data_IF_738077446398
#
_entry.id   IF_738077446398
#
_cell.length_a   1.000
_cell.length_b   1.000
_cell.length_c   1.000
_cell.angle_alpha   90.00
_cell.angle_beta   90.00
_cell.angle_gamma   90.00
#
_symmetry.space_group_name_H-M   'P 1'
#
loop_
_entity.id
_entity.type
_entity.pdbx_description
1 polymer ?
#
# COMPACT_ATOMS: atom_id res chain seq x y z
N UNK A 1 -23.54 -64.73 29.40
CA UNK A 1 -23.84 -64.39 27.71
C UNK A 1 -24.59 -62.94 28.17
N UNK A 2 -24.22 -62.13 27.08
CA UNK A 2 -23.96 -60.54 27.50
C UNK A 2 -24.93 -59.58 27.52
N UNK A 3 -25.19 -59.17 28.76
CA UNK A 3 -25.76 -58.10 29.01
C UNK A 3 -25.35 -56.30 27.87
N UNK A 4 -26.65 -55.92 27.15
CA UNK A 4 -26.08 -54.92 26.41
C UNK A 4 -26.39 -53.96 27.77
N UNK A 5 -25.65 -52.66 27.58
CA UNK A 5 -26.05 -51.27 28.46
C UNK A 5 -26.08 -50.22 26.83
N UNK A 6 -27.32 -49.62 27.30
CA UNK A 6 -27.91 -48.41 27.02
C UNK A 6 -27.03 -47.09 25.88
N UNK A 7 -27.45 -46.72 25.06
CA UNK A 7 -27.49 -45.97 24.08
C UNK A 7 -28.14 -44.99 24.41
N UNK A 8 -27.90 -43.75 25.67
CA UNK A 8 -28.53 -42.84 26.51
C UNK A 8 -27.56 -41.97 27.11
N UNK A 9 -26.41 -41.46 26.70
CA UNK A 9 -25.67 -41.02 27.04
C UNK A 9 -24.74 -40.16 26.27
N UNK A 10 -24.46 -39.69 25.17
CA UNK A 10 -23.83 -39.12 24.59
C UNK A 10 -24.16 -38.20 23.57
N UNK A 11 -25.33 -36.85 24.70
CA UNK A 11 -25.58 -36.24 23.73
C UNK A 11 -25.17 -34.46 24.44
N UNK A 12 -24.81 -34.81 25.27
CA UNK A 12 -24.47 -33.58 26.65
C UNK A 12 -22.50 -33.32 26.68
N UNK A 13 -22.10 -33.30 25.73
CA UNK A 13 -20.77 -33.20 25.99
C UNK A 13 -20.01 -32.03 25.08
N UNK A 14 -21.29 -31.60 23.91
CA UNK A 14 -20.29 -30.88 22.54
C UNK A 14 -20.59 -29.43 22.63
N UNK A 15 -21.91 -28.79 23.84
CA UNK A 15 -21.90 -27.50 23.90
C UNK A 15 -21.28 -26.78 24.52
N UNK A 16 -20.36 -27.53 25.26
CA UNK A 16 -19.53 -26.33 26.34
C UNK A 16 -18.19 -25.89 25.90
N UNK A 17 -17.82 -26.47 25.00
CA UNK A 17 -16.64 -25.66 24.44
C UNK A 17 -16.40 -24.73 23.80
N UNK A 18 -17.42 -24.05 22.92
CA UNK A 18 -17.91 -22.90 21.99
C UNK A 18 -17.93 -21.76 22.88
N UNK A 19 -18.49 -21.76 24.03
CA UNK A 19 -18.56 -20.94 24.78
C UNK A 19 -17.35 -20.05 25.71
N UNK A 20 -16.13 -20.95 25.31
CA UNK A 20 -14.90 -20.61 26.32
C UNK A 20 -14.09 -19.73 25.78
N UNK A 21 -13.71 -19.26 24.64
CA UNK A 21 -12.88 -18.79 23.76
C UNK A 21 -13.32 -17.04 23.41
N UNK A 22 -14.14 -16.34 24.00
CA UNK A 22 -13.56 -15.05 23.69
C UNK A 22 -12.77 -14.24 24.51
N UNK A 23 -11.60 -14.92 23.89
CA UNK A 23 -10.15 -13.80 24.37
C UNK A 23 -10.58 -12.92 23.48
N UNK A 24 -10.44 -11.92 24.15
CA UNK A 24 -10.35 -10.14 23.37
C UNK A 24 -9.47 -9.93 23.65
N UNK A 25 -9.15 -11.06 22.36
CA UNK A 25 -7.83 -9.99 21.18
C UNK A 25 -8.15 -8.62 21.20
N UNK A 26 -7.63 -7.78 21.45
CA UNK A 26 -8.14 -6.65 21.05
C UNK A 26 -7.34 -6.94 19.38
N UNK A 27 -8.37 -6.19 18.86
CA UNK A 27 -7.95 -6.17 17.29
C UNK A 27 -7.10 -4.84 17.56
N UNK A 28 -5.87 -5.01 17.20
CA UNK A 28 -5.23 -3.85 17.12
C UNK A 28 -5.34 -3.25 16.20
N UNK A 29 -5.75 -1.85 15.90
CA UNK A 29 -5.64 -1.17 14.18
C UNK A 29 -4.96 -1.71 13.73
N UNK A 30 -4.84 -2.56 12.55
CA UNK A 30 -4.40 -2.88 11.31
C UNK A 30 -4.08 -1.36 10.82
N UNK A 31 -2.90 -0.71 11.04
CA UNK A 31 -2.35 0.46 10.52
C UNK A 31 -1.88 0.27 9.35
N UNK A 32 -2.80 0.59 8.38
CA UNK A 32 -2.22 0.55 6.48
C UNK A 32 -1.31 1.45 6.28
N UNK A 33 -0.19 0.46 5.93
CA UNK A 33 0.81 1.08 5.06
C UNK A 33 1.65 2.42 4.65
N UNK A 34 1.04 3.33 5.55
CA UNK A 34 1.45 4.95 5.29
C UNK A 34 2.38 5.13 6.44
N UNK A 35 2.59 4.62 7.13
CA UNK A 35 4.20 4.55 8.10
C UNK A 35 5.39 4.32 7.22
N UNK A 36 5.29 3.39 6.52
CA UNK A 36 6.11 2.89 5.46
C UNK A 36 6.44 3.35 4.59
N UNK A 37 5.77 4.51 3.78
CA UNK A 37 6.34 5.39 2.57
C UNK A 37 5.74 6.61 2.93
N UNK A 38 6.67 7.21 1.87
CA UNK A 38 6.67 8.79 2.08
C UNK A 38 5.59 9.07 0.45
N UNK A 39 5.24 9.89 0.44
CA UNK A 39 4.39 10.73 -0.82
C UNK A 39 5.21 11.29 -1.70
N UNK A 40 5.59 11.21 -2.75
CA UNK A 40 6.25 12.78 -3.63
C UNK A 40 5.39 13.09 -4.94
N UNK A 41 3.68 14.11 -4.63
CA UNK A 41 2.83 14.68 -5.25
C UNK A 41 4.25 15.67 -6.00
N UNK A 42 4.26 15.32 -7.31
CA UNK A 42 4.79 15.98 -8.75
C UNK A 42 3.87 16.57 -9.38
N UNK A 43 3.37 17.70 -9.86
CA UNK A 43 3.24 18.72 -11.49
C UNK A 43 3.65 19.47 -11.62
N UNK A 44 4.09 19.01 -13.03
CA UNK A 44 4.60 19.33 -14.16
C UNK A 44 3.94 20.90 -15.40
N UNK A 45 4.22 22.18 -14.48
CA UNK A 45 3.59 23.11 -15.21
C UNK A 45 4.72 23.33 -16.75
N UNK A 46 3.58 24.49 -17.21
CA UNK A 46 4.67 25.44 -18.74
C UNK A 46 6.15 26.01 -18.09
N UNK A 47 6.31 26.31 -16.88
CA UNK A 47 7.60 26.91 -16.73
C UNK A 47 8.26 26.40 -15.23
N UNK A 48 7.00 26.17 -14.86
CA UNK A 48 7.76 25.40 -13.20
C UNK A 48 7.14 24.26 -12.86
N UNK A 49 7.90 23.30 -12.05
CA UNK A 49 7.54 22.13 -11.41
C UNK A 49 7.07 21.98 -9.86
N UNK A 50 5.98 21.84 -10.09
CA UNK A 50 5.46 21.98 -8.38
C UNK A 50 5.18 20.47 -7.64
N UNK A 51 6.55 20.42 -6.17
CA UNK A 51 6.12 19.14 -5.80
C UNK A 51 5.79 19.21 -4.00
N UNK A 52 4.99 17.82 -3.78
CA UNK A 52 4.92 17.94 -2.07
C UNK A 52 5.01 16.85 -1.88
N UNK A 53 6.05 17.41 -0.73
CA UNK A 53 6.68 15.84 -0.34
C UNK A 53 5.78 15.87 1.18
N UNK A 54 5.02 13.94 1.19
CA UNK A 54 4.31 14.25 2.52
C UNK A 54 4.64 13.20 3.22
N UNK A 55 5.16 12.71 4.40
CA UNK A 55 5.83 11.66 5.80
C UNK A 55 5.08 11.40 6.62
N UNK A 56 4.71 10.49 7.28
CA UNK A 56 4.21 10.28 8.73
C UNK A 56 5.02 11.12 9.84
N UNK A 57 4.18 11.58 10.48
CA UNK A 57 4.69 12.57 11.55
C UNK A 57 5.61 11.50 12.02
N UNK A 58 5.30 10.66 12.81
CA UNK A 58 5.67 9.31 13.56
C UNK A 58 7.21 8.62 13.15
N UNK A 59 7.06 8.75 11.76
CA UNK A 59 8.22 7.87 11.15
C UNK A 59 8.90 9.06 10.88
N UNK A 60 9.01 10.27 10.65
CA UNK A 60 9.78 11.39 10.34
C UNK A 60 10.33 11.71 11.97
N UNK A 61 9.87 11.95 12.86
CA UNK A 61 10.09 12.81 14.28
C UNK A 61 11.01 11.10 14.86
N UNK A 62 10.72 9.63 14.31
CA UNK A 62 11.46 8.79 15.05
C UNK A 62 13.00 9.33 13.90
N UNK A 63 13.14 9.50 12.69
CA UNK A 63 14.57 9.39 12.23
C UNK A 63 15.25 11.11 12.93
N UNK A 64 14.70 11.90 13.27
CA UNK A 64 15.43 13.03 13.54
C UNK A 64 14.90 12.82 14.99
N UNK A 65 15.01 12.33 15.80
CA UNK A 65 15.16 11.84 17.46
C UNK A 65 13.89 12.10 18.40
N UNK A 66 12.93 12.33 17.61
CA UNK A 66 11.53 12.96 18.89
C UNK A 66 10.69 13.88 17.77
N UNK A 67 9.92 14.67 18.35
CA UNK A 67 8.51 15.63 17.83
C UNK A 67 9.40 16.91 17.34
N UNK A 68 10.07 16.37 15.83
CA UNK A 68 10.62 17.53 15.80
C UNK A 68 9.74 19.24 14.96
N UNK A 69 10.67 19.95 15.02
CA UNK A 69 10.46 21.18 15.09
C UNK A 69 10.29 21.29 13.30
N UNK A 70 9.27 22.04 12.75
CA UNK A 70 9.09 22.39 11.19
C UNK A 70 10.58 22.91 10.60
N UNK A 71 11.36 23.74 11.47
CA UNK A 71 12.21 23.64 10.53
C UNK A 71 13.24 22.46 10.34
N UNK A 72 13.21 21.73 11.03
CA UNK A 72 14.31 20.89 11.20
C UNK A 72 13.83 19.78 10.18
N UNK A 73 12.50 19.46 9.95
CA UNK A 73 12.03 19.02 9.09
C UNK A 73 12.17 19.68 7.76
N UNK A 74 11.59 20.45 7.06
CA UNK A 74 12.27 20.95 5.91
C UNK A 74 13.60 21.27 5.93
N UNK A 75 14.78 21.54 6.82
CA UNK A 75 15.91 21.24 6.18
C UNK A 75 16.10 19.87 6.44
N UNK A 76 15.78 18.64 6.77
CA UNK A 76 15.96 17.40 6.54
C UNK A 76 15.12 17.40 5.57
N UNK A 77 13.93 17.42 4.92
CA UNK A 77 13.82 16.76 3.28
C UNK A 77 14.50 17.89 2.36
N UNK A 78 14.98 19.03 2.36
CA UNK A 78 15.44 19.56 1.38
C UNK A 78 16.95 18.71 1.15
N UNK A 79 17.57 18.47 2.17
CA UNK A 79 18.95 17.50 1.95
C UNK A 79 18.97 16.32 1.09
N UNK A 80 17.49 15.92 1.27
CA UNK A 80 17.18 14.43 1.22
C UNK A 80 16.51 14.45 -0.36
N UNK A 81 16.17 15.47 -0.95
CA UNK A 81 15.29 16.02 -2.09
C UNK A 81 16.44 16.44 -3.58
N UNK A 82 16.78 16.33 -5.02
CA UNK A 82 17.39 16.34 -5.54
C UNK A 82 16.70 16.56 -6.62
N UNK A 83 16.45 17.50 -7.65
CA UNK A 83 16.37 17.49 -8.55
C UNK A 83 17.29 18.29 -9.61
N UNK A 84 17.03 17.04 -10.89
CA UNK A 84 17.84 17.76 -12.24
C UNK A 84 17.44 18.04 -13.14
N UNK A 85 17.21 18.83 -14.27
CA UNK A 85 16.94 18.79 -15.32
C UNK A 85 17.69 18.02 -16.87
N UNK A 86 16.89 17.59 -17.56
CA UNK A 86 17.58 17.07 -18.92
C UNK A 86 18.94 17.42 -19.32
N UNK A 87 19.24 18.87 -18.89
CA UNK A 87 20.44 19.44 -19.51
C UNK A 87 21.69 19.32 -18.68
N UNK A 88 21.31 18.27 -17.49
CA UNK A 88 21.95 18.50 -16.03
C UNK A 88 22.52 19.65 -15.47
N UNK A 89 21.44 20.26 -15.78
CA UNK A 89 21.13 21.51 -14.47
C UNK A 89 20.75 21.37 -13.52
N UNK A 90 21.06 21.51 -11.97
CA UNK A 90 20.40 21.67 -10.92
C UNK A 90 19.44 22.36 -10.80
N UNK A 91 17.78 22.16 -10.40
CA UNK A 91 16.82 22.93 -10.17
C UNK A 91 16.96 23.79 -8.73
N UNK A 92 16.71 24.59 -8.75
CA UNK A 92 16.45 25.71 -7.61
C UNK A 92 15.30 25.38 -6.61
N UNK A 93 15.08 25.07 -5.53
CA UNK A 93 14.01 24.36 -4.92
C UNK A 93 13.47 25.74 -3.71
N UNK A 94 12.07 25.94 -3.62
CA UNK A 94 11.72 27.07 -2.90
C UNK A 94 10.66 26.27 -1.91
N UNK A 95 11.35 26.11 -0.85
CA UNK A 95 10.22 25.37 0.22
C UNK A 95 9.17 26.16 1.26
N UNK A 96 7.97 25.89 0.80
CA UNK A 96 6.79 25.79 1.80
C UNK A 96 7.12 25.95 3.51
N UNK A 97 6.55 26.32 4.09
CA UNK A 97 6.33 26.47 5.46
C UNK A 97 5.44 24.86 5.46
N UNK A 98 6.02 24.04 6.85
CA UNK A 98 5.85 22.83 6.97
C UNK A 98 4.54 22.62 7.59
N UNK A 99 3.75 22.33 7.11
CA UNK A 99 2.25 21.78 7.80
C UNK A 99 1.62 20.62 8.53
N UNK A 100 1.00 20.22 8.98
CA UNK A 100 0.60 19.01 9.69
C UNK A 100 -0.79 18.71 9.34
N UNK A 101 -0.86 17.45 8.56
CA UNK A 101 -2.38 17.18 7.82
C UNK A 101 -2.74 15.59 8.16
N UNK A 102 -4.09 15.70 8.77
CA UNK A 102 -4.36 14.03 9.23
C UNK A 102 -4.88 13.65 8.18
N UNK A 103 -4.45 12.48 7.37
CA UNK A 103 -4.78 11.60 6.32
C UNK A 103 -5.24 10.29 6.80
N UNK A 104 -6.23 9.95 6.95
CA UNK A 104 -7.14 8.41 7.00
C UNK A 104 -6.66 8.24 8.71
N UNK A 105 -6.83 9.23 9.62
CA UNK A 105 -6.22 9.18 10.90
C UNK A 105 -4.53 9.35 11.34
N UNK A 106 -3.84 9.42 10.46
CA UNK A 106 -2.28 9.34 10.79
C UNK A 106 -2.08 10.83 10.14
N UNK A 107 -1.33 11.40 11.40
CA UNK A 107 -0.50 12.99 11.41
C UNK A 107 0.36 12.95 10.13
N UNK A 108 0.42 13.66 9.09
CA UNK A 108 1.54 13.96 8.11
C UNK A 108 2.36 15.04 8.15
N UNK A 109 3.78 15.21 8.25
CA UNK A 109 4.29 16.50 7.65
C UNK A 109 4.03 16.38 6.14
N UNK A 110 3.68 17.97 5.66
CA UNK A 110 3.71 17.86 4.04
C UNK A 110 3.88 19.00 4.33
N UNK A 111 5.07 19.44 2.99
CA UNK A 111 5.79 20.51 2.92
C UNK A 111 5.91 20.46 0.86
N UNK A 112 5.35 22.18 0.85
CA UNK A 112 5.15 22.06 -1.22
C UNK A 112 6.69 22.60 -1.13
N UNK A 113 7.10 22.27 -2.57
CA UNK A 113 8.61 23.11 -3.12
C UNK A 113 8.10 23.23 -4.55
N UNK A 114 8.95 24.72 -5.24
CA UNK A 114 8.36 24.86 -5.80
C UNK A 114 9.78 24.55 -6.73
N UNK A 115 9.76 24.28 -7.92
CA UNK A 115 11.24 23.82 -8.68
C UNK A 115 11.64 24.75 -10.01
N UNK A 116 12.22 26.12 -9.63
CA UNK A 116 12.96 26.45 -10.54
C UNK A 116 13.50 25.84 -11.71
N UNK A 117 13.02 25.37 -12.83
CA UNK A 117 13.17 25.04 -13.88
C UNK A 117 15.03 25.97 -14.99
N UNK A 118 15.13 27.35 -13.88
CA UNK A 118 16.05 28.00 -14.93
C UNK A 118 15.75 28.53 -16.80
N UNK A 119 14.32 28.02 -16.79
CA UNK A 119 14.64 28.07 -18.58
C UNK A 119 14.78 26.59 -19.04
N UNK A 120 15.04 25.63 -18.07
CA UNK A 120 15.03 24.56 -18.84
C UNK A 120 13.59 23.99 -19.22
N UNK A 121 13.40 22.64 -20.46
CA UNK A 121 12.21 22.23 -20.63
C UNK A 121 11.60 21.07 -19.18
N UNK A 122 10.34 21.65 -18.48
CA UNK A 122 9.80 21.07 -17.28
C UNK A 122 9.51 19.69 -17.42
N UNK A 123 9.25 19.13 -18.65
CA UNK A 123 8.27 18.06 -19.00
C UNK A 123 9.92 16.66 -19.11
N UNK A 124 10.45 17.16 -18.76
CA UNK A 124 11.93 16.00 -18.84
C UNK A 124 13.08 16.40 -17.57
N UNK A 125 13.20 15.95 -16.34
CA UNK A 125 13.93 16.02 -15.43
C UNK A 125 14.18 14.48 -14.85
N UNK A 126 14.99 14.40 -13.80
CA UNK A 126 15.22 13.34 -12.83
C UNK A 126 14.93 13.75 -11.52
N UNK A 127 14.18 13.15 -10.77
CA UNK A 127 14.26 13.25 -9.20
C UNK A 127 14.51 12.11 -8.37
N UNK A 128 15.44 12.69 -7.53
CA UNK A 128 16.10 12.01 -6.74
C UNK A 128 15.89 12.33 -5.41
N UNK A 129 15.08 11.30 -4.58
CA UNK A 129 14.79 11.46 -3.12
C UNK A 129 14.67 9.51 -2.12
N UNK A 130 15.86 10.15 -0.99
CA UNK A 130 15.89 9.12 -0.11
C UNK A 130 16.10 9.65 1.29
N UNK A 131 14.72 10.43 1.46
CA UNK A 131 14.68 10.59 2.67
C UNK A 131 13.78 9.82 3.48
N UNK A 132 13.78 9.49 4.83
CA UNK A 132 13.78 8.12 6.02
C UNK A 132 14.04 6.89 5.02
N UNK A 133 13.98 6.51 4.01
CA UNK A 133 14.94 5.62 2.99
C UNK A 133 16.53 5.47 3.38
N UNK A 134 17.04 5.97 3.61
CA UNK A 134 18.51 6.20 4.17
C UNK A 134 18.58 5.88 5.91
N UNK A 135 17.53 6.25 6.54
CA UNK A 135 17.32 5.75 7.98
C UNK A 135 16.72 4.11 8.18
N UNK A 136 15.98 4.14 7.13
CA UNK A 136 15.16 3.11 6.92
C UNK A 136 14.82 2.05 5.74
N UNK A 137 15.88 1.11 5.28
CA UNK A 137 15.91 1.02 3.82
C UNK A 137 14.72 -0.32 3.45
N UNK A 138 13.85 0.02 4.26
CA UNK A 138 12.42 -0.96 3.37
C UNK A 138 11.38 0.43 3.97
N UNK A 139 11.45 1.45 3.66
CA UNK A 139 10.82 2.64 3.43
C UNK A 139 10.56 2.98 1.98
N UNK A 140 9.37 2.98 1.65
CA UNK A 140 9.57 3.10 -0.03
C UNK A 140 8.92 4.78 0.03
N UNK A 141 9.37 5.57 -1.28
CA UNK A 141 8.87 6.88 -1.70
C UNK A 141 8.10 6.56 -2.93
N UNK A 142 6.49 6.87 -2.96
CA UNK A 142 5.93 6.87 -4.16
C UNK A 142 5.61 7.96 -4.48
N UNK A 143 5.67 8.14 -6.08
CA UNK A 143 5.76 9.29 -6.98
C UNK A 143 4.71 9.52 -7.42
N UNK A 144 3.83 10.52 -7.23
CA UNK A 144 2.43 10.47 -7.99
C UNK A 144 2.36 11.90 -9.16
N UNK A 145 2.42 11.76 -10.87
CA UNK A 145 2.91 12.47 -11.49
C UNK A 145 1.67 13.24 -12.05
N UNK A 146 1.58 14.55 -12.30
CA UNK A 146 0.36 15.05 -12.84
C UNK A 146 1.42 16.17 -14.02
N UNK A 147 0.68 15.41 -14.97
CA UNK A 147 1.47 15.70 -16.20
C UNK A 147 1.34 17.15 -16.34
N UNK A 148 1.51 18.24 -18.04
CA UNK A 148 1.31 18.78 -18.11
C UNK A 148 -0.38 19.22 -18.79
N UNK A 149 -1.10 18.20 -18.91
CA UNK A 149 -2.58 17.66 -19.53
C UNK A 149 -2.83 17.62 -18.48
N UNK A 150 -3.13 17.17 -17.07
CA UNK A 150 -3.83 17.36 -16.27
C UNK A 150 -4.01 15.75 -15.57
N UNK A 151 -3.23 15.00 -16.29
CA UNK A 151 -3.35 13.46 -15.87
C UNK A 151 -2.43 13.04 -15.21
N UNK A 152 -3.11 12.20 -14.11
CA UNK A 152 -2.72 11.97 -12.91
C UNK A 152 -2.18 10.24 -12.68
N UNK A 153 -0.70 10.27 -12.74
CA UNK A 153 -0.49 9.02 -12.88
C UNK A 153 0.61 8.37 -11.24
N UNK A 154 0.98 7.15 -11.33
CA UNK A 154 2.30 6.29 -10.13
C UNK A 154 3.29 6.83 -11.24
N UNK A 155 4.00 7.54 -11.57
CA UNK A 155 5.46 8.12 -12.21
C UNK A 155 6.56 6.75 -11.80
N UNK A 156 6.73 6.36 -10.46
CA UNK A 156 7.52 5.33 -9.73
C UNK A 156 7.44 5.25 -8.08
N UNK A 157 8.15 4.27 -7.93
CA UNK A 157 8.47 4.11 -6.56
C UNK A 157 9.95 3.94 -6.17
N UNK A 158 10.51 4.77 -5.32
CA UNK A 158 12.14 5.31 -4.98
C UNK A 158 12.24 4.42 -3.87
N UNK A 159 13.13 3.48 -3.71
CA UNK A 159 13.78 2.62 -3.00
C UNK A 159 15.15 2.71 -2.55
N UNK A 160 15.29 2.28 -1.61
CA UNK A 160 17.07 2.04 -1.11
C UNK A 160 18.05 1.65 -2.39
N UNK A 161 18.02 0.96 -3.33
CA UNK A 161 18.77 0.02 -4.32
C UNK A 161 18.71 1.24 -5.67
N UNK A 162 17.40 1.94 -5.46
CA UNK A 162 16.36 3.05 -7.06
C UNK A 162 16.48 3.98 -6.33
N UNK A 163 16.83 5.38 -5.90
CA UNK A 163 16.91 6.40 -5.39
C UNK A 163 16.48 7.49 -6.36
N UNK A 164 16.35 7.33 -7.68
CA UNK A 164 15.92 8.51 -8.58
C UNK A 164 15.36 7.97 -9.63
N UNK A 165 14.34 8.85 -10.07
CA UNK A 165 13.26 8.49 -11.07
C UNK A 165 13.54 9.58 -12.26
N UNK A 166 13.54 9.02 -13.91
CA UNK A 166 13.55 9.99 -14.88
C UNK A 166 12.06 10.21 -15.27
N UNK A 167 11.44 11.52 -15.08
CA UNK A 167 9.99 12.15 -15.46
C UNK A 167 10.43 12.36 -17.29
N UNK A 168 9.36 12.19 -17.80
CA UNK A 168 9.26 12.45 -19.11
C UNK A 168 10.00 11.47 -19.91
N UNK A 169 10.25 10.49 -19.82
CA UNK A 169 10.76 9.75 -20.58
C UNK A 169 9.24 8.40 -21.20
N UNK A 170 8.64 8.66 -22.44
CA UNK A 170 7.77 8.05 -22.34
C UNK A 170 7.63 6.28 -23.13
N UNK A 171 8.98 5.91 -22.76
CA UNK A 171 9.25 4.63 -23.46
C UNK A 171 8.60 3.79 -22.53
N UNK A 172 7.52 3.16 -22.45
CA UNK A 172 7.25 2.30 -22.45
C UNK A 172 7.14 1.23 -21.24
N UNK A 173 7.62 1.65 -20.40
CA UNK A 173 8.64 0.78 -19.20
C UNK A 173 7.27 1.06 -17.75
N UNK A 174 6.36 1.68 -17.88
CA UNK A 174 5.53 1.93 -16.84
C UNK A 174 4.67 0.93 -16.27
N UNK A 175 3.81 0.26 -17.12
CA UNK A 175 2.88 -0.95 -17.29
C UNK A 175 3.75 -2.29 -16.74
N UNK A 176 5.17 -2.58 -17.50
CA UNK A 176 5.80 -3.38 -16.57
C UNK A 176 6.44 -3.26 -15.07
N UNK A 177 6.78 -2.15 -15.10
CA UNK A 177 7.11 -1.69 -13.56
C UNK A 177 6.22 -1.62 -12.69
N UNK A 178 5.15 -0.87 -13.38
CA UNK A 178 3.54 -0.81 -12.62
C UNK A 178 3.20 -2.29 -11.78
N UNK A 179 3.26 -3.43 -12.92
CA UNK A 179 3.57 -4.73 -12.81
C UNK A 179 4.27 -6.08 -11.48
N UNK A 180 5.40 -5.24 -12.31
CA UNK A 180 6.58 -5.75 -10.98
C UNK A 180 6.65 -5.24 -9.97
N UNK A 181 5.76 -4.18 -9.23
CA UNK A 181 5.94 -3.37 -8.06
C UNK A 181 4.75 -4.29 -7.41
N UNK A 182 3.74 -4.06 -8.42
CA UNK A 182 2.50 -4.74 -7.89
C UNK A 182 2.55 -6.44 -7.60
N UNK A 183 3.60 -6.76 -8.29
CA UNK A 183 3.89 -8.27 -7.92
C UNK A 183 4.91 -7.82 -6.73
N UNK A 184 5.86 -7.71 -6.69
CA UNK A 184 6.23 -7.36 -5.33
C UNK A 184 5.82 -7.41 -4.25
N UNK A 185 4.93 -6.01 -4.36
CA UNK A 185 3.77 -5.54 -3.02
C UNK A 185 2.70 -6.56 -2.84
N UNK A 186 2.32 -8.05 -3.65
CA UNK A 186 1.43 -8.84 -3.09
C UNK A 186 2.38 -10.02 -2.44
N UNK A 187 3.57 -9.95 -3.10
CA UNK A 187 4.66 -11.48 -2.49
C UNK A 187 5.35 -10.87 -1.22
N UNK A 188 5.37 -9.22 -0.51
CA UNK A 188 5.59 -8.90 0.71
C UNK A 188 4.74 -8.52 1.53
N UNK A 189 3.54 -8.42 1.43
CA UNK A 189 2.72 -7.93 1.99
C UNK A 189 1.73 -9.22 2.65
N UNK A 190 1.92 -9.73 3.98
CA UNK A 190 2.17 -10.30 4.99
C UNK A 190 0.01 -11.21 4.73
N UNK A 191 -0.59 -10.07 4.83
CA UNK A 191 -2.03 -10.20 4.95
C UNK A 191 -2.37 -10.98 3.09
N UNK A 192 -1.64 -10.84 2.34
CA UNK A 192 -1.37 -11.56 0.87
C UNK A 192 -1.87 -12.75 1.40
N UNK A 193 -0.11 -13.16 1.42
CA UNK A 193 0.15 -14.10 1.59
C UNK A 193 -0.46 -15.25 2.55
N UNK A 194 -1.69 -14.44 3.85
CA UNK A 194 -2.54 -15.37 4.69
C UNK A 194 -3.54 -15.59 3.83
N UNK A 195 -3.77 -14.58 3.02
CA UNK A 195 -5.34 -14.63 1.83
C UNK A 195 -4.72 -16.22 1.05
N UNK A 196 -3.70 -16.27 0.64
CA UNK A 196 -2.99 -16.76 -0.31
C UNK A 196 -3.39 -18.30 0.44
N UNK A 197 -2.63 -18.22 1.26
CA UNK A 197 -2.69 -19.34 2.33
C UNK A 197 -4.14 -19.98 2.96
N UNK A 198 -4.76 -19.52 3.29
CA UNK A 198 -6.13 -19.43 3.64
C UNK A 198 -7.04 -20.36 2.30
N UNK A 199 -6.88 -19.36 0.89
CA UNK A 199 -7.47 -20.31 -0.05
C UNK A 199 -6.64 -21.51 -0.28
N UNK A 200 -5.33 -21.55 -0.42
CA UNK A 200 -5.03 -22.78 -0.18
C UNK A 200 -5.58 -24.42 0.66
N UNK A 201 -5.67 -23.98 1.79
CA UNK A 201 -5.99 -24.39 2.85
C UNK A 201 -7.40 -24.72 2.59
N UNK A 202 -8.24 -23.96 2.52
CA UNK A 202 -9.81 -24.54 1.93
C UNK A 202 -10.16 -25.14 0.59
N UNK A 203 -9.47 -24.61 -0.58
CA UNK A 203 -9.79 -25.15 -1.71
C UNK A 203 -9.56 -26.70 -1.93
N UNK A 204 -8.71 -27.81 -1.06
CA UNK A 204 -8.86 -29.23 -1.30
C UNK A 204 -10.00 -29.53 -0.01
N UNK A 205 -10.50 -28.67 0.65
CA UNK A 205 -11.84 -28.98 1.90
C UNK A 205 -13.67 -28.88 1.13
N UNK A 206 -14.19 -29.81 0.72
CA UNK A 206 -15.74 -29.46 0.48
C UNK A 206 -16.36 -30.06 1.55
N UNK A 207 -17.56 -29.07 1.60
CA UNK A 207 -18.70 -29.50 2.64
C UNK A 207 -19.52 -30.34 1.87
N UNK A 208 -19.70 -31.81 1.72
CA UNK A 208 -20.48 -32.57 1.77
C UNK A 208 -21.41 -33.10 2.73
N UNK A 209 -23.00 -32.97 2.28
CA UNK A 209 -23.37 -33.01 3.61
C UNK A 209 -23.05 -33.00 4.97
N UNK A 210 -22.68 -31.06 5.22
CA UNK A 210 -22.54 -30.85 6.55
C UNK A 210 -20.85 -31.49 7.33
N UNK A 211 -20.46 -32.41 6.12
CA UNK A 211 -18.90 -32.97 6.71
C UNK A 211 -17.94 -32.43 5.91
N UNK A 212 -17.02 -31.86 6.15
CA UNK A 212 -15.79 -31.70 5.68
C UNK A 212 -15.34 -32.56 4.99
N UNK A 213 -15.10 -32.78 3.51
CA UNK A 213 -14.23 -33.88 3.05
C UNK A 213 -13.55 -33.56 1.91
N UNK A 214 -11.83 -34.45 1.96
CA UNK A 214 -11.24 -33.49 0.73
C UNK A 214 -10.90 -34.33 -0.39
N UNK A 215 -11.15 -32.95 -1.09
CA UNK A 215 -10.96 -33.45 -2.39
C UNK A 215 -10.16 -34.26 -2.98
N UNK A 216 -10.75 -35.47 -3.94
CA UNK A 216 -9.52 -36.24 -4.96
C UNK A 216 -9.18 -35.75 -5.43
N UNK A 217 -7.74 -35.50 -5.51
CA UNK A 217 -7.15 -35.36 -7.22
C UNK A 217 -6.23 -33.98 -7.30
N UNK A 218 -5.25 -33.41 -7.35
CA UNK A 218 -4.08 -32.15 -7.39
C UNK A 218 -4.84 -31.57 -8.50
N UNK A 219 -5.72 -32.01 -9.85
CA UNK A 219 -6.11 -31.30 -10.81
C UNK A 219 -7.50 -30.34 -10.64
N UNK A 220 -8.57 -30.52 -10.32
CA UNK A 220 -9.89 -29.97 -9.70
C UNK A 220 -9.30 -29.26 -8.16
N UNK A 221 -9.12 -29.79 -7.03
CA UNK A 221 -8.20 -28.50 -6.38
C UNK A 221 -7.23 -27.76 -7.18
N UNK A 222 -6.84 -27.61 -8.14
CA UNK A 222 -6.26 -26.57 -8.41
C UNK A 222 -6.93 -25.56 -9.53
N UNK A 223 -7.82 -26.21 -10.23
CA UNK A 223 -9.29 -25.48 -11.13
C UNK A 223 -9.55 -24.63 -10.06
N UNK A 224 -10.41 -25.33 -8.99
CA UNK A 224 -10.82 -24.53 -7.63
C UNK A 224 -9.99 -23.23 -7.45
N UNK A 225 -8.65 -23.44 -7.01
CA UNK A 225 -8.03 -21.88 -6.69
C UNK A 225 -7.82 -21.52 -7.46
N UNK A 226 -7.75 -22.00 -8.55
CA UNK A 226 -7.65 -20.28 -9.92
C UNK A 226 -9.00 -20.06 -10.31
N UNK A 227 -9.96 -20.92 -9.95
CA UNK A 227 -11.12 -20.15 -10.60
C UNK A 227 -11.78 -18.94 -9.11
N UNK A 228 -11.28 -19.48 -7.91
CA UNK A 228 -11.29 -18.36 -6.47
C UNK A 228 -10.69 -17.55 -6.78
N UNK A 229 -9.29 -17.30 -7.12
CA UNK A 229 -8.15 -16.24 -7.45
C UNK A 229 -8.85 -15.41 -8.34
N UNK A 230 -9.11 -16.27 -9.60
CA UNK A 230 -9.85 -15.01 -11.02
C UNK A 230 -10.39 -14.44 -10.38
N UNK A 231 -11.81 -15.21 -9.67
CA UNK A 231 -12.88 -14.44 -9.22
C UNK A 231 -12.50 -13.16 -8.26
N UNK A 232 -12.13 -13.42 -7.84
CA UNK A 232 -12.03 -12.78 -6.26
C UNK A 232 -11.11 -11.45 -7.61
N UNK A 233 -9.64 -11.99 -8.18
CA UNK A 233 -9.31 -10.67 -9.18
C UNK A 233 -10.47 -9.73 -9.55
N UNK A 234 -11.11 -10.43 -10.48
CA UNK A 234 -12.09 -10.04 -10.94
C UNK A 234 -13.03 -9.09 -10.19
N UNK A 235 -13.41 -9.82 -9.41
CA UNK A 235 -14.68 -8.84 -8.22
C UNK A 235 -13.67 -7.19 -8.05
N UNK A 236 -12.39 -7.62 -7.28
CA UNK A 236 -11.47 -6.96 -6.86
C UNK A 236 -11.20 -5.08 -7.49
N UNK A 237 -10.70 -5.92 -9.23
CA UNK A 237 -10.47 -4.80 -10.06
C UNK A 237 -12.05 -4.05 -10.66
N UNK A 238 -13.05 -4.56 -10.57
CA UNK A 238 -14.32 -4.02 -11.18
C UNK A 238 -15.01 -3.10 -9.56
N UNK A 239 -14.56 -3.44 -8.01
CA UNK A 239 -14.80 -2.92 -7.52
C UNK A 239 -14.08 -1.62 -7.35
N UNK A 240 -12.85 -1.67 -7.23
CA UNK A 240 -11.59 -0.46 -7.37
C UNK A 240 -12.17 0.59 -9.02
N UNK A 241 -12.50 -0.18 -10.04
CA UNK A 241 -13.14 0.67 -11.31
C UNK A 241 -13.82 1.59 -10.61
N UNK A 242 -15.15 0.37 -9.84
CA UNK A 242 -16.38 1.07 -9.76
C UNK A 242 -16.23 2.80 -8.67
N UNK A 243 -15.02 1.96 -7.53
CA UNK A 243 -15.08 3.48 -6.80
C UNK A 243 -14.19 4.36 -7.76
N UNK A 244 -13.22 4.23 -8.29
CA UNK A 244 -12.44 5.57 -9.19
C UNK A 244 -13.51 6.20 -10.06
N UNK A 245 -14.42 5.29 -10.91
CA UNK A 245 -15.63 6.20 -11.71
C UNK A 245 -16.66 6.76 -10.25
N UNK A 246 -16.60 6.93 -9.46
CA UNK A 246 -17.45 7.25 -8.29
C UNK A 246 -18.61 6.65 -8.31
N UNK A 247 -18.69 5.79 -9.15
CA UNK A 247 -20.03 4.81 -9.24
C UNK A 247 -20.46 4.10 -7.48
N UNK A 248 -19.32 4.07 -6.79
CA UNK A 248 -19.75 3.49 -5.44
C UNK A 248 -18.83 3.95 -4.58
N UNK A 249 -19.16 4.82 -3.14
CA UNK A 249 -18.68 5.49 -2.84
C UNK A 249 -18.94 4.51 -0.89
N UNK A 250 -17.99 3.57 -0.92
CA UNK A 250 -18.33 2.79 0.13
C UNK A 250 -17.53 4.09 2.25
N UNK A 251 -18.38 4.14 2.85
CA UNK A 251 -17.88 4.73 3.96
C UNK A 251 -16.40 3.86 4.76
N UNK A 252 -15.36 4.66 4.96
CA UNK A 252 -14.26 3.44 5.62
C UNK A 252 -14.93 2.31 6.50
N UNK A 253 -15.38 3.26 7.71
CA UNK A 253 -15.66 2.64 8.91
C UNK A 253 -16.32 1.03 8.76
N UNK A 254 -17.58 1.01 7.86
CA UNK A 254 -17.97 -0.36 7.82
C UNK A 254 -17.41 -1.53 7.21
N UNK A 255 -16.53 -0.77 6.06
CA UNK A 255 -15.09 -1.59 5.69
C UNK A 255 -14.53 -2.39 6.62
N UNK A 256 -13.76 -1.37 7.83
CA UNK A 256 -12.80 -1.48 8.75
C UNK A 256 -13.12 -2.74 9.29
N UNK A 257 -14.66 -2.59 9.58
CA UNK A 257 -15.18 -3.61 10.70
C UNK A 257 -15.38 -4.94 10.03
N UNK A 258 -15.67 -5.03 8.70
CA UNK A 258 -15.74 -6.51 7.84
C UNK A 258 -14.17 -7.23 7.91
N UNK A 259 -13.33 -6.07 7.47
CA UNK A 259 -11.77 -6.87 7.26
C UNK A 259 -11.12 -7.13 8.46
N UNK A 260 -11.32 -6.87 9.86
CA UNK A 260 -10.72 -6.34 11.02
C UNK A 260 -10.80 -7.76 11.68
#
# INVERSE_FOLDING_TARGET
MTTRPNRALAVTALTGVLAGGLTLLTAGTAQAHSLTSSTLAVRVGEEQVEATVSVAADTLDAVLGGAAADADVAGYLAEHLTVTGSDGGAWTETWSAVTRETVEGIESYRVDVLLDTAGADPSSFTLAYDGVIEADAAHEAVVVLTDAAGDISTAGVLTATDDSLVVGDTAGTGLADMVGYGLHHVLEGADHLLFLLTLLLVAPVVAVAGRWHRRDGGRPTLRSVLAVVTAFTVGHSLTLLASALGWVTAPSAPVEVLIA
#
